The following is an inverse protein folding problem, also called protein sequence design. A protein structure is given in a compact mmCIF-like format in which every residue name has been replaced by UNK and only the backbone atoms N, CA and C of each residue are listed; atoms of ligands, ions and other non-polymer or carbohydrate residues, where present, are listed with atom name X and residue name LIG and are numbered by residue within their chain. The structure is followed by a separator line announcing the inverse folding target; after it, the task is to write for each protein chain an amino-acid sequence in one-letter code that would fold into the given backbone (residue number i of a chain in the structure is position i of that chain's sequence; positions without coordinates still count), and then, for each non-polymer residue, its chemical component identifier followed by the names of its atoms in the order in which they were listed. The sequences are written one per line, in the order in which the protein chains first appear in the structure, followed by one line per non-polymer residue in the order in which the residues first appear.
data_IF_692015379236
#
_entry.id   IF_692015379236
#
_cell.length_a   1.000
_cell.length_b   1.000
_cell.length_c   1.000
_cell.angle_alpha   90.00
_cell.angle_beta   90.00
_cell.angle_gamma   90.00
#
_symmetry.space_group_name_H-M   'P 1'
#
loop_
_entity.id
_entity.type
_entity.pdbx_description
1 polymer ?
#
# COMPACT_ATOMS: atom_id res chain seq x y z
N UNK A 1 21.13 -7.28 -98.17
CA UNK A 1 21.99 -6.01 -97.77
C UNK A 1 22.00 -5.06 -96.87
N UNK A 2 22.64 -4.71 -95.44
CA UNK A 2 23.50 -5.12 -94.69
C UNK A 2 23.05 -5.02 -93.00
N UNK A 3 23.60 -5.73 -92.64
CA UNK A 3 23.64 -5.90 -91.09
C UNK A 3 24.58 -4.51 -90.91
N UNK A 4 24.06 -4.10 -90.04
CA UNK A 4 25.62 -3.08 -89.01
C UNK A 4 25.18 -3.06 -87.47
N UNK A 5 26.45 -3.63 -86.50
CA UNK A 5 25.98 -3.75 -85.46
C UNK A 5 27.18 -2.49 -85.01
N UNK A 6 26.81 -2.15 -83.45
CA UNK A 6 27.32 -1.37 -82.77
C UNK A 6 26.56 -0.57 -81.58
N UNK A 7 26.88 -0.79 -80.19
CA UNK A 7 27.36 -1.69 -79.07
C UNK A 7 27.53 -0.67 -78.06
N UNK A 8 26.90 -1.76 -76.67
CA UNK A 8 27.14 -1.33 -75.37
C UNK A 8 26.40 -0.41 -74.26
N UNK A 9 25.87 -0.45 -73.49
CA UNK A 9 26.17 -0.45 -72.06
C UNK A 9 25.62 -0.91 -70.81
N UNK A 10 26.35 -2.11 -69.94
CA UNK A 10 25.67 -2.96 -68.98
C UNK A 10 25.33 -2.06 -67.83
N UNK A 11 24.88 -2.83 -66.67
CA UNK A 11 25.31 -2.63 -64.84
C UNK A 11 23.70 -3.19 -64.31
N UNK A 12 23.03 -3.86 -64.14
CA UNK A 12 23.30 -4.37 -62.75
C UNK A 12 22.08 -3.32 -61.61
N UNK A 13 21.38 -3.66 -61.22
CA UNK A 13 20.98 -4.54 -59.42
C UNK A 13 20.63 -3.75 -58.31
N UNK A 14 19.85 -3.85 -57.55
CA UNK A 14 19.77 -3.85 -56.04
C UNK A 14 19.21 -1.92 -56.23
N UNK A 15 17.95 -2.07 -55.90
CA UNK A 15 17.01 -1.14 -54.95
C UNK A 15 16.44 -1.32 -54.10
N UNK A 16 16.86 -2.38 -52.91
CA UNK A 16 16.30 -2.59 -51.26
C UNK A 16 16.52 -1.57 -50.53
N UNK A 17 15.64 -0.47 -50.42
CA UNK A 17 15.61 0.00 -49.69
C UNK A 17 15.51 -0.70 -47.87
N UNK A 18 16.69 -0.21 -47.80
CA UNK A 18 17.05 -0.45 -45.85
C UNK A 18 16.22 0.33 -45.01
N UNK A 19 14.85 -0.26 -44.42
CA UNK A 19 14.21 0.57 -43.59
C UNK A 19 15.14 0.72 -42.38
N UNK A 20 16.00 1.97 -42.45
CA UNK A 20 16.58 2.19 -41.05
C UNK A 20 15.80 1.79 -40.02
N UNK A 21 16.01 0.71 -38.99
CA UNK A 21 15.49 0.58 -37.67
C UNK A 21 15.96 1.85 -36.73
N UNK A 22 14.65 2.39 -36.96
CA UNK A 22 15.18 3.61 -35.57
C UNK A 22 15.64 3.10 -34.21
N UNK A 23 17.07 3.15 -33.57
CA UNK A 23 17.42 2.66 -32.41
C UNK A 23 16.77 3.01 -31.50
N UNK A 24 15.69 2.88 -30.92
CA UNK A 24 14.89 3.14 -29.29
C UNK A 24 15.89 3.42 -28.07
N UNK A 25 16.37 4.54 -27.99
CA UNK A 25 17.53 4.41 -26.83
C UNK A 25 16.46 3.70 -25.65
N UNK A 26 16.73 2.95 -24.97
CA UNK A 26 15.73 2.32 -23.89
C UNK A 26 15.60 3.72 -22.66
N UNK A 27 15.07 3.76 -22.22
CA UNK A 27 14.51 4.78 -21.10
C UNK A 27 15.18 4.48 -19.86
N UNK A 28 16.11 5.31 -19.24
CA UNK A 28 16.79 4.87 -18.31
C UNK A 28 16.37 4.86 -17.15
N UNK A 29 16.51 3.70 -16.21
CA UNK A 29 15.58 3.54 -14.77
C UNK A 29 16.31 2.90 -14.16
N UNK A 30 16.59 3.80 -12.93
CA UNK A 30 17.14 3.70 -11.69
C UNK A 30 16.85 2.56 -10.59
N UNK A 31 17.11 1.41 -10.19
CA UNK A 31 16.78 0.85 -8.94
C UNK A 31 16.81 1.26 -7.47
N UNK A 32 16.12 1.35 -7.14
CA UNK A 32 16.02 2.41 -5.20
C UNK A 32 16.32 0.67 -4.59
N UNK A 33 16.51 1.20 -3.32
CA UNK A 33 16.69 0.49 -2.23
C UNK A 33 15.44 0.90 -1.31
N UNK A 34 15.00 -0.18 -0.95
CA UNK A 34 13.79 0.55 0.55
C UNK A 34 14.21 1.51 1.49
N UNK A 35 13.45 2.44 1.03
CA UNK A 35 13.66 3.90 2.77
C UNK A 35 15.21 4.41 2.46
N UNK A 36 16.25 3.14 0.97
CA UNK A 36 17.55 4.59 1.10
C UNK A 36 16.63 6.07 0.50
N UNK A 37 17.29 7.08 0.71
CA UNK A 37 17.58 8.19 0.26
C UNK A 37 17.91 8.35 -0.93
N UNK A 38 17.77 9.14 -1.97
CA UNK A 38 18.59 9.38 -3.49
C UNK A 38 18.28 10.65 -3.45
N UNK A 39 19.38 11.51 -3.68
CA UNK A 39 19.82 13.06 -4.28
C UNK A 39 19.47 12.91 -5.63
N UNK A 40 18.73 13.36 -6.65
CA UNK A 40 18.44 13.34 -8.20
C UNK A 40 18.35 15.47 -8.35
N UNK A 41 18.97 15.95 -9.60
CA UNK A 41 18.74 16.72 -10.02
C UNK A 41 17.42 16.68 -11.09
N UNK A 42 16.93 17.77 -11.73
CA UNK A 42 16.16 17.20 -12.46
C UNK A 42 15.82 19.30 -13.20
N UNK A 43 16.15 18.88 -14.86
CA UNK A 43 15.85 19.95 -15.76
C UNK A 43 14.49 20.46 -16.18
N UNK A 44 14.20 21.63 -16.18
CA UNK A 44 12.65 21.86 -17.19
C UNK A 44 11.97 21.23 -17.64
N UNK A 45 10.82 20.43 -18.01
CA UNK A 45 10.39 19.80 -18.85
C UNK A 45 11.02 18.02 -19.03
N UNK A 46 11.63 17.80 -17.38
CA UNK A 46 12.06 16.28 -17.82
C UNK A 46 11.64 15.27 -16.97
N UNK A 47 11.74 14.02 -16.98
CA UNK A 47 11.53 12.65 -16.58
C UNK A 47 12.43 12.05 -15.93
N UNK A 48 12.36 11.58 -15.03
CA UNK A 48 13.33 10.41 -14.28
C UNK A 48 12.87 8.92 -13.74
N UNK A 49 13.11 8.48 -14.39
CA UNK A 49 12.18 7.01 -14.04
C UNK A 49 13.29 6.06 -13.38
N UNK A 50 12.58 6.04 -11.98
CA UNK A 50 12.90 4.78 -10.82
C UNK A 50 12.03 3.41 -10.69
N UNK A 51 12.64 2.57 -9.75
CA UNK A 51 11.94 1.38 -9.52
C UNK A 51 12.53 0.40 -8.22
N UNK A 52 11.14 0.11 -8.00
CA UNK A 52 11.56 -0.24 -6.17
C UNK A 52 10.72 -1.70 -6.30
N UNK A 53 11.49 -2.91 -5.74
CA UNK A 53 10.45 -4.42 -6.06
C UNK A 53 9.92 -4.20 -4.64
N UNK A 54 8.57 -4.23 -4.74
CA UNK A 54 7.50 -4.61 -3.26
C UNK A 54 7.64 -5.86 -3.26
N UNK A 55 7.73 -6.35 -2.10
CA UNK A 55 7.16 -7.77 -1.51
C UNK A 55 5.70 -8.05 -1.04
N UNK A 56 5.50 -9.19 -1.20
CA UNK A 56 4.32 -9.70 -0.57
C UNK A 56 3.95 -9.36 1.30
N UNK A 57 2.73 -8.90 1.51
CA UNK A 57 2.60 -8.73 3.19
C UNK A 57 2.77 -7.35 3.58
N UNK A 58 2.93 -6.38 2.89
CA UNK A 58 3.10 -5.01 3.18
C UNK A 58 2.00 -3.95 3.44
N UNK A 59 1.56 -3.07 4.02
CA UNK A 59 0.19 -2.53 4.29
C UNK A 59 -0.02 -1.20 3.36
N UNK A 60 1.75 -0.66 2.91
CA UNK A 60 1.70 0.69 2.28
C UNK A 60 3.20 0.44 1.06
N UNK A 61 2.85 1.07 0.08
CA UNK A 61 4.20 1.53 -0.51
C UNK A 61 4.28 3.12 -0.98
N UNK A 62 5.05 3.64 -0.64
CA UNK A 62 5.60 4.81 -1.14
C UNK A 62 6.22 5.43 -1.10
N UNK A 63 6.51 6.62 -2.44
CA UNK A 63 7.50 7.57 -1.85
C UNK A 63 7.40 8.84 -1.54
N UNK A 64 8.35 9.33 -0.82
CA UNK A 64 8.04 10.63 -0.05
C UNK A 64 9.42 11.26 -0.40
N UNK A 65 9.36 12.97 0.50
CA UNK A 65 10.51 13.30 0.62
C UNK A 65 10.72 14.10 2.23
N UNK A 66 11.82 13.82 2.65
CA UNK A 66 11.76 14.73 4.11
C UNK A 66 12.23 16.20 4.00
N UNK A 67 11.70 16.45 4.86
CA UNK A 67 11.50 18.13 5.34
C UNK A 67 10.54 19.28 5.14
N UNK A 68 10.73 20.20 5.29
CA UNK A 68 9.40 21.41 4.59
C UNK A 68 9.26 21.98 3.34
N UNK A 69 8.74 21.39 3.01
CA UNK A 69 8.76 21.52 1.10
C UNK A 69 7.44 22.42 0.46
N UNK A 70 8.04 23.73 -0.13
CA UNK A 70 7.34 24.46 -0.72
C UNK A 70 6.68 24.50 -1.85
N UNK A 71 7.60 23.51 -2.50
CA UNK A 71 7.60 23.63 -3.73
C UNK A 71 8.11 22.25 -4.41
N UNK A 72 8.05 21.62 -5.15
CA UNK A 72 9.16 20.22 -5.47
C UNK A 72 8.36 19.41 -6.89
N UNK A 73 9.10 18.39 -7.34
CA UNK A 73 9.21 18.04 -8.85
C UNK A 73 7.73 16.80 -8.14
N UNK A 74 6.40 16.87 -9.49
CA UNK A 74 5.38 15.63 -8.99
C UNK A 74 6.03 14.10 -9.17
N UNK A 75 5.67 13.62 -8.58
CA UNK A 75 5.63 11.82 -8.34
C UNK A 75 4.27 11.63 -9.22
N UNK A 76 4.80 10.17 -9.52
CA UNK A 76 3.87 9.02 -10.54
C UNK A 76 4.30 8.10 -10.09
N UNK A 77 3.66 7.02 -9.69
CA UNK A 77 3.81 5.66 -9.15
C UNK A 77 2.91 5.09 -10.13
N UNK A 78 3.53 3.30 -10.74
CA UNK A 78 2.42 2.45 -11.02
C UNK A 78 3.26 1.27 -11.21
N UNK A 79 2.72 0.02 -10.84
CA UNK A 79 3.00 -1.13 -10.82
C UNK A 79 3.16 -1.53 -12.23
N UNK A 80 4.42 -2.43 -12.22
CA UNK A 80 4.82 -3.61 -13.84
C UNK A 80 4.62 -2.16 -14.79
N UNK A 81 4.38 -1.25 -14.83
CA UNK A 81 4.26 -0.41 -15.97
C UNK A 81 5.02 0.86 -15.27
N UNK A 82 5.49 1.73 -16.67
CA UNK A 82 5.81 3.05 -16.49
C UNK A 82 4.67 3.90 -16.58
N UNK A 83 4.73 4.89 -15.36
CA UNK A 83 3.97 5.66 -15.17
C UNK A 83 4.15 6.61 -16.01
N UNK A 84 2.65 7.52 -16.50
CA UNK A 84 2.77 8.78 -17.28
C UNK A 84 1.98 9.87 -16.54
N UNK A 85 1.90 11.07 -17.18
CA UNK A 85 1.38 12.25 -16.16
C UNK A 85 -0.31 11.97 -16.38
N UNK A 86 -0.87 10.79 -17.26
CA UNK A 86 -2.17 10.75 -17.17
C UNK A 86 -2.61 9.01 -17.34
N UNK A 87 -1.45 8.48 -16.65
CA UNK A 87 -2.02 6.83 -16.55
C UNK A 87 -0.57 6.37 -15.37
N UNK A 88 -1.07 6.13 -14.43
CA UNK A 88 -0.30 6.15 -12.86
C UNK A 88 -1.56 5.08 -11.73
N UNK A 89 -0.89 5.06 -10.99
CA UNK A 89 -1.88 4.26 -9.51
C UNK A 89 -1.98 5.24 -8.73
N UNK A 90 -1.20 6.41 -8.53
CA UNK A 90 -0.68 7.46 -7.36
C UNK A 90 -0.11 8.96 -7.49
N UNK A 91 -0.47 9.65 -7.31
CA UNK A 91 0.30 11.07 -7.62
C UNK A 91 0.15 11.83 -6.55
N UNK A 92 1.40 13.07 -6.23
CA UNK A 92 1.01 13.69 -5.48
C UNK A 92 1.70 15.11 -5.94
N UNK A 93 1.68 16.38 -5.90
CA UNK A 93 2.05 17.45 -6.60
C UNK A 93 3.29 18.06 -5.84
N UNK A 94 4.27 17.67 -4.50
CA UNK A 94 5.34 17.84 -4.25
C UNK A 94 5.65 16.97 -3.02
N UNK A 95 4.97 16.12 -2.17
CA UNK A 95 5.55 15.43 -1.32
C UNK A 95 5.47 14.04 -1.47
N UNK A 96 5.59 13.58 -2.61
CA UNK A 96 5.07 12.14 -2.76
C UNK A 96 3.78 11.58 -2.74
N UNK A 97 3.64 10.22 -3.18
CA UNK A 97 2.08 9.69 -3.05
C UNK A 97 2.86 8.25 -2.87
N UNK A 98 1.62 7.56 -2.05
CA UNK A 98 1.11 5.83 -1.34
C UNK A 98 -0.16 5.34 -1.92
N UNK A 99 0.39 3.77 -1.63
CA UNK A 99 -0.32 2.81 -2.16
C UNK A 99 -0.79 2.11 -0.68
N UNK A 100 -1.88 2.37 -0.43
CA UNK A 100 -2.41 0.73 0.41
C UNK A 100 -2.53 -0.33 -0.32
N UNK A 101 -2.12 -1.45 0.68
CA UNK A 101 -2.08 -2.62 0.70
C UNK A 101 -1.41 -3.33 -0.78
N UNK A 102 -0.25 -2.73 -1.12
CA UNK A 102 0.26 -3.35 -2.40
C UNK A 102 0.27 -4.96 -2.76
N UNK A 103 -0.35 -4.81 -4.26
CA UNK A 103 0.24 -6.19 -4.68
C UNK A 103 1.80 -6.02 -4.87
N UNK A 104 2.51 -7.38 -4.09
CA UNK A 104 4.00 -7.61 -4.60
C UNK A 104 3.92 -7.73 -6.36
N UNK A 105 5.27 -6.84 -6.48
CA UNK A 105 5.84 -6.64 -7.81
C UNK A 105 6.55 -5.39 -7.76
N UNK A 106 7.01 -4.82 -9.14
CA UNK A 106 8.11 -3.97 -9.36
C UNK A 106 6.93 -2.56 -9.55
N UNK A 107 7.56 -1.96 -8.41
CA UNK A 107 6.93 -0.57 -8.69
C UNK A 107 7.57 0.21 -9.28
N UNK A 108 7.21 1.30 -10.74
CA UNK A 108 7.82 2.34 -11.65
C UNK A 108 7.40 3.76 -10.69
N UNK A 109 8.32 4.43 -10.53
CA UNK A 109 8.47 5.62 -9.87
C UNK A 109 8.56 6.80 -11.33
N UNK A 110 7.89 7.81 -11.82
CA UNK A 110 7.94 9.19 -12.58
C UNK A 110 7.98 10.60 -11.85
N UNK A 111 9.32 10.59 -11.64
CA UNK A 111 9.70 12.17 -11.59
C UNK A 111 9.58 13.18 -12.34
N UNK A 112 8.55 14.16 -12.54
CA UNK A 112 8.73 14.79 -13.33
C UNK A 112 8.74 16.18 -13.12
N UNK A 113 9.85 16.95 -13.29
CA UNK A 113 10.13 18.49 -13.30
C UNK A 113 8.83 18.61 -14.54
N UNK A 114 8.20 20.15 -14.12
CA UNK A 114 7.27 20.48 -14.87
C UNK A 114 8.22 21.80 -15.36
N UNK A 115 7.58 23.30 -15.66
CA UNK A 115 8.37 24.47 -16.23
C UNK A 115 9.50 25.11 -15.32
N UNK A 116 9.69 24.55 -13.57
CA UNK A 116 10.71 24.66 -12.73
C UNK A 116 11.70 23.36 -13.24
N UNK A 117 13.47 24.25 -13.16
CA UNK A 117 14.13 22.81 -12.41
C UNK A 117 14.75 23.10 -11.04
N UNK A 118 15.05 21.25 -10.97
CA UNK A 118 15.02 21.22 -9.66
C UNK A 118 16.92 20.92 -9.56
N UNK A 119 18.04 21.36 -9.21
CA UNK A 119 19.13 21.31 -9.80
C UNK A 119 19.57 20.23 -8.50
N UNK A 120 19.22 20.10 -7.04
CA UNK A 120 19.16 19.36 -5.92
C UNK A 120 17.90 19.06 -5.37
N UNK A 121 17.12 17.97 -5.12
CA UNK A 121 16.73 17.53 -4.50
C UNK A 121 16.88 15.85 -3.50
N UNK A 122 16.26 15.84 -2.37
CA UNK A 122 16.38 14.16 -1.98
C UNK A 122 14.74 13.58 -1.84
N UNK A 123 14.72 12.27 -2.71
CA UNK A 123 13.53 11.65 -2.09
C UNK A 123 13.55 9.86 -1.45
N UNK A 124 13.15 9.66 -1.03
CA UNK A 124 13.26 8.14 -1.07
C UNK A 124 12.14 7.32 -1.34
N UNK A 125 11.97 6.35 -1.42
CA UNK A 125 10.87 5.29 -1.56
C UNK A 125 11.01 3.71 -0.53
N UNK A 126 9.62 3.43 0.15
CA UNK A 126 10.02 2.11 0.21
C UNK A 126 8.63 1.54 0.81
N UNK A 127 8.24 0.66 1.58
CA UNK A 127 7.24 0.01 1.85
C UNK A 127 7.31 -0.17 3.84
N UNK A 128 6.01 0.08 4.15
CA UNK A 128 5.85 -0.52 5.27
C UNK A 128 4.65 -0.70 5.83
N UNK A 129 4.35 -1.59 7.42
CA UNK A 129 3.86 -2.22 7.80
C UNK A 129 3.31 -0.86 9.06
N UNK A 130 1.67 -0.56 8.30
CA UNK A 130 0.69 0.07 9.21
C UNK A 130 0.01 -0.32 10.73
N UNK A 131 -0.26 -1.68 9.81
CA UNK A 131 -0.96 -2.45 11.16
C UNK A 131 0.20 -4.05 11.68
N UNK A 132 -0.37 -3.85 12.88
CA UNK A 132 0.84 -4.89 13.37
C UNK A 132 -0.24 -6.05 13.66
N UNK A 133 0.46 -7.70 13.22
CA UNK A 133 0.07 -8.76 12.57
C UNK A 133 -0.62 -9.18 14.01
N UNK A 134 -1.76 -9.90 14.45
CA UNK A 134 -1.86 -10.34 15.77
C UNK A 134 -2.68 -11.89 14.98
N UNK A 135 -1.88 -12.89 16.66
CA UNK A 135 -2.79 -14.24 16.51
C UNK A 135 -4.21 -14.18 16.87
N UNK A 136 -4.87 -15.16 16.65
CA UNK A 136 -6.27 -15.80 16.87
C UNK A 136 -5.53 -15.87 18.47
N UNK A 137 -6.57 -14.92 19.70
CA UNK A 137 -6.69 -15.39 21.13
C UNK A 137 -5.98 -14.29 21.41
N UNK A 138 -5.52 -13.44 21.05
CA UNK A 138 -4.67 -12.19 21.53
C UNK A 138 -5.10 -11.31 22.38
N UNK A 139 -4.52 -10.94 23.55
CA UNK A 139 -5.08 -9.81 24.51
C UNK A 139 -3.28 -9.20 24.85
N UNK A 140 -3.58 -8.15 24.98
CA UNK A 140 -2.84 -7.03 25.44
C UNK A 140 -3.15 -5.98 26.02
N UNK A 141 -2.56 -5.32 26.94
CA UNK A 141 -2.80 -3.81 27.27
C UNK A 141 -1.51 -2.54 26.58
N UNK A 142 -2.74 -1.49 25.92
CA UNK A 142 -1.85 -0.55 25.05
C UNK A 142 -2.43 1.08 25.84
N UNK A 143 -1.78 1.75 26.06
CA UNK A 143 -1.72 3.17 25.96
C UNK A 143 -2.57 3.60 24.67
N UNK A 144 -3.36 4.84 24.28
CA UNK A 144 -3.64 5.67 23.42
C UNK A 144 -3.66 6.96 23.91
N UNK A 145 -3.40 7.79 23.10
CA UNK A 145 -4.02 9.27 22.87
C UNK A 145 -3.88 10.09 21.77
N UNK A 146 -4.42 11.40 21.55
CA UNK A 146 -4.20 11.69 20.40
C UNK A 146 -3.03 11.89 19.52
N UNK A 147 -3.13 11.36 18.55
CA UNK A 147 -2.06 11.12 17.34
C UNK A 147 -1.11 9.91 17.94
N UNK A 148 -1.57 8.97 18.83
CA UNK A 148 -1.04 7.48 19.61
C UNK A 148 -2.15 6.84 19.32
N UNK A 149 -2.62 6.09 17.82
CA UNK A 149 -3.26 5.51 17.74
C UNK A 149 -2.55 3.58 17.71
N UNK A 150 -3.42 2.64 18.09
CA UNK A 150 -2.92 1.49 17.68
C UNK A 150 -3.42 0.48 16.53
N UNK A 151 -2.83 -0.03 15.40
CA UNK A 151 -3.38 -1.03 14.48
C UNK A 151 -2.99 -2.18 14.38
N UNK A 152 -3.84 -2.79 14.27
CA UNK A 152 -3.83 -4.34 14.22
C UNK A 152 -4.74 -4.84 12.87
N UNK A 153 -3.84 -6.13 12.86
CA UNK A 153 -4.84 -6.56 11.78
C UNK A 153 -4.57 -8.38 11.91
N UNK A 154 -5.90 -8.95 12.15
CA UNK A 154 -6.32 -10.13 12.51
C UNK A 154 -6.50 -11.41 10.54
N UNK A 155 -6.11 -12.15 10.92
CA UNK A 155 -6.39 -13.05 9.60
C UNK A 155 -7.45 -14.13 10.04
N UNK A 156 -8.40 -14.11 9.46
CA UNK A 156 -9.72 -15.10 9.74
C UNK A 156 -9.62 -16.03 8.80
N UNK A 157 -9.57 -17.14 9.05
CA UNK A 157 -10.18 -18.24 8.20
C UNK A 157 -11.32 -18.60 7.47
N UNK A 158 -11.43 -19.38 6.82
CA UNK A 158 -12.61 -19.89 6.33
C UNK A 158 -13.33 -20.96 7.61
N UNK A 159 -14.44 -20.94 7.63
CA UNK A 159 -15.05 -21.94 8.96
C UNK A 159 -15.33 -21.68 10.45
N UNK A 160 -14.76 -20.17 10.33
CA UNK A 160 -15.02 -19.20 11.49
C UNK A 160 -16.47 -19.11 11.82
N UNK A 161 -17.55 -19.52 12.98
CA UNK A 161 -18.57 -19.37 13.29
C UNK A 161 -18.81 -18.04 13.84
N UNK A 162 -17.52 -17.42 14.80
CA UNK A 162 -17.63 -16.14 15.21
C UNK A 162 -16.51 -15.48 15.44
N UNK A 163 -15.72 -13.96 14.93
CA UNK A 163 -14.71 -13.32 15.50
C UNK A 163 -15.00 -12.27 16.23
N UNK A 164 -14.51 -11.92 17.53
CA UNK A 164 -14.95 -10.74 18.39
C UNK A 164 -13.48 -10.15 18.60
N UNK A 165 -13.50 -8.49 18.40
CA UNK A 165 -12.54 -7.81 18.95
C UNK A 165 -13.13 -6.85 20.16
N UNK A 166 -12.30 -6.81 21.41
CA UNK A 166 -12.75 -6.26 22.65
C UNK A 166 -11.82 -5.11 23.31
N UNK A 167 -12.37 -3.96 23.50
CA UNK A 167 -11.87 -3.17 24.19
C UNK A 167 -12.26 -3.30 25.49
N UNK A 168 -11.31 -3.39 26.80
CA UNK A 168 -11.65 -3.04 28.33
C UNK A 168 -10.37 -2.07 28.68
N UNK A 169 -11.41 -1.08 29.19
CA UNK A 169 -10.72 -0.15 29.76
C UNK A 169 -10.47 -0.44 31.28
N UNK A 170 -8.75 -0.19 31.43
CA UNK A 170 -8.25 -0.10 32.69
C UNK A 170 -9.31 0.81 33.53
N UNK A 171 -9.56 0.03 34.98
CA UNK A 171 -10.41 0.96 35.96
C UNK A 171 -10.04 2.48 36.26
N UNK A 172 -8.64 2.51 36.75
CA UNK A 172 -8.12 3.87 36.67
C UNK A 172 -8.42 5.14 35.73
N UNK A 173 -8.79 4.47 34.51
CA UNK A 173 -8.89 5.64 33.85
C UNK A 173 -10.45 5.51 33.19
N UNK A 174 -11.62 5.17 34.18
CA UNK A 174 -12.82 4.91 34.23
C UNK A 174 -13.77 6.29 33.78
N UNK A 175 -13.28 7.26 34.60
CA UNK A 175 -13.56 8.78 34.32
C UNK A 175 -13.12 9.55 33.15
N UNK A 176 -12.13 9.42 32.43
CA UNK A 176 -11.39 10.04 31.44
C UNK A 176 -11.13 9.52 29.78
N UNK A 177 -11.04 7.80 30.07
CA UNK A 177 -10.69 7.04 28.89
C UNK A 177 -11.93 7.24 28.13
N UNK A 178 -10.84 7.43 26.90
CA UNK A 178 -12.01 7.69 25.30
C UNK A 178 -10.89 7.10 24.43
N UNK A 179 -11.64 6.28 23.65
CA UNK A 179 -11.49 6.05 22.43
C UNK A 179 -11.84 5.39 21.30
N UNK A 180 -11.48 5.38 20.20
CA UNK A 180 -12.55 5.12 19.05
C UNK A 180 -12.06 3.02 18.82
N UNK A 181 -12.60 2.11 18.92
CA UNK A 181 -12.30 0.70 18.53
C UNK A 181 -13.08 0.57 16.90
N UNK A 182 -12.16 1.01 15.95
CA UNK A 182 -13.13 0.27 14.56
C UNK A 182 -12.36 -0.70 13.44
N UNK A 183 -13.36 -1.29 13.38
CA UNK A 183 -12.89 -2.74 12.55
C UNK A 183 -13.34 -2.80 11.39
N UNK A 184 -12.63 -2.89 10.24
CA UNK A 184 -12.78 -3.46 8.67
C UNK A 184 -12.27 -4.35 8.25
N UNK A 185 -13.14 -5.16 7.40
CA UNK A 185 -12.33 -5.92 6.11
C UNK A 185 -11.97 -6.02 4.96
N UNK A 186 -10.59 -6.05 4.56
CA UNK A 186 -9.82 -6.53 3.32
C UNK A 186 -10.01 -4.55 3.08
N UNK A 187 -9.84 -4.09 4.04
CA UNK A 187 -9.68 -2.53 4.26
C UNK A 187 -9.24 -1.75 5.15
N UNK A 188 -8.33 -0.71 4.92
CA UNK A 188 -7.93 -0.12 6.50
C UNK A 188 -8.70 0.62 6.99
N UNK A 189 -9.10 0.43 8.66
CA UNK A 189 -9.81 0.92 9.33
C UNK A 189 -9.87 2.00 9.21
N UNK A 190 -10.88 3.01 9.41
CA UNK A 190 -11.39 4.77 9.18
C UNK A 190 -12.78 4.52 9.95
N UNK A 191 -12.59 5.72 10.64
CA UNK A 191 -13.98 6.13 11.08
C UNK A 191 -15.25 7.00 10.31
N UNK A 192 -14.98 6.85 8.63
CA UNK A 192 -15.40 7.24 7.34
C UNK A 192 -15.87 5.55 7.28
N UNK A 193 -15.44 4.71 6.99
CA UNK A 193 -15.88 3.81 6.40
C UNK A 193 -15.40 2.47 7.67
N UNK A 194 -16.42 1.77 7.72
CA UNK A 194 -16.07 0.61 9.09
C UNK A 194 -17.43 -0.24 8.54
N UNK A 195 -16.96 -1.44 9.40
CA UNK A 195 -17.64 -2.58 9.23
C UNK A 195 -18.08 -2.55 10.76
N UNK A 196 -17.67 -2.05 11.96
CA UNK A 196 -18.27 -1.90 12.90
C UNK A 196 -17.05 -0.96 13.71
N UNK A 197 -17.84 0.15 14.68
CA UNK A 197 -17.04 0.90 15.08
C UNK A 197 -17.85 0.48 16.59
N UNK A 198 -17.04 1.06 17.72
CA UNK A 198 -16.81 0.69 19.20
C UNK A 198 -16.50 2.36 20.17
N UNK A 199 -17.32 2.69 20.88
CA UNK A 199 -16.75 3.98 21.63
C UNK A 199 -16.45 3.39 23.24
N UNK A 200 -15.19 3.88 23.16
CA UNK A 200 -14.96 3.96 24.78
C UNK A 200 -15.02 5.31 25.85
N UNK A 201 -16.18 5.34 26.55
CA UNK A 201 -16.53 6.42 26.98
C UNK A 201 -16.25 5.90 28.40
N UNK A 202 -15.52 6.09 28.94
CA UNK A 202 -15.24 5.73 30.18
C UNK A 202 -16.28 6.54 31.14
N UNK A 203 -16.54 8.03 31.56
CA UNK A 203 -17.29 8.73 31.75
C UNK A 203 -18.98 8.51 32.03
N UNK A 204 -19.24 7.74 30.55
CA UNK A 204 -20.34 7.11 30.70
C UNK A 204 -20.83 5.68 31.01
N UNK A 205 -19.78 5.12 31.36
CA UNK A 205 -19.64 4.08 31.83
C UNK A 205 -19.44 2.78 30.79
N UNK A 206 -18.94 3.46 29.84
CA UNK A 206 -19.07 2.77 28.62
C UNK A 206 -17.41 1.88 28.81
N UNK A 207 -17.25 0.97 29.57
CA UNK A 207 -15.31 0.90 29.94
C UNK A 207 -15.50 -0.76 29.08
N UNK A 208 -16.40 -1.60 28.57
CA UNK A 208 -15.43 -2.71 27.97
C UNK A 208 -16.82 -2.66 26.32
N UNK A 209 -15.99 -2.39 25.31
CA UNK A 209 -16.86 -2.41 24.10
C UNK A 209 -16.25 -3.88 23.41
N UNK A 210 -17.06 -4.16 22.35
CA UNK A 210 -17.37 -5.52 21.51
C UNK A 210 -17.61 -4.94 20.29
N UNK A 211 -16.75 -5.75 19.20
CA UNK A 211 -17.59 -6.01 17.75
C UNK A 211 -17.49 -7.04 17.75
N UNK A 212 -18.35 -7.76 17.37
CA UNK A 212 -18.54 -9.22 16.93
C UNK A 212 -19.16 -9.61 15.36
N UNK A 213 -18.59 -10.43 15.07
CA UNK A 213 -19.46 -10.74 13.78
C UNK A 213 -19.70 -12.25 13.78
N UNK A 214 -20.58 -12.83 13.16
CA UNK A 214 -21.39 -14.17 13.35
C UNK A 214 -21.24 -14.41 12.17
N UNK A 215 -20.68 -15.73 11.35
CA UNK A 215 -20.38 -16.59 10.47
C UNK A 215 -19.36 -15.56 9.26
N UNK A 216 -18.62 -14.88 9.98
CA UNK A 216 -17.77 -14.14 9.30
C UNK A 216 -17.21 -14.28 8.10
N UNK A 217 -16.97 -13.91 6.95
CA UNK A 217 -16.51 -13.92 5.64
C UNK A 217 -14.82 -14.00 6.06
N UNK A 218 -14.44 -14.98 5.27
CA UNK A 218 -12.78 -14.89 6.08
C UNK A 218 -11.98 -13.87 4.80
N UNK A 219 -10.82 -13.30 5.56
CA UNK A 219 -10.09 -12.74 5.06
C UNK A 219 -9.31 -11.88 5.94
N UNK A 220 -8.70 -10.58 6.04
CA UNK A 220 -8.26 -9.86 6.86
C UNK A 220 -9.16 -9.03 7.64
N UNK A 221 -8.82 -8.64 9.40
CA UNK A 221 -9.66 -7.85 9.68
C UNK A 221 -8.61 -6.73 10.31
N UNK A 222 -8.74 -5.54 9.74
CA UNK A 222 -8.44 -4.27 10.26
C UNK A 222 -9.01 -3.78 11.04
N UNK A 223 -8.15 -3.24 12.34
CA UNK A 223 -8.60 -2.90 13.95
C UNK A 223 -7.94 -1.59 14.04
N UNK A 224 -8.53 -0.17 14.34
CA UNK A 224 -7.34 0.89 14.88
C UNK A 224 -8.33 1.01 16.27
N UNK A 225 -7.50 1.59 17.00
CA UNK A 225 -8.09 2.20 18.71
C UNK A 225 -7.19 3.45 18.14
N UNK A 226 -8.33 4.49 18.15
CA UNK A 226 -8.02 6.17 17.89
C UNK A 226 -8.24 6.19 19.32
N UNK A 227 -7.08 7.09 19.28
CA UNK A 227 -6.70 7.84 20.93
C UNK A 227 -7.65 8.54 20.66
N UNK A 228 -8.32 9.50 21.84
CA UNK A 228 -8.77 10.87 21.71
C UNK A 228 -8.03 11.60 22.66
N UNK A 229 -7.43 12.93 23.07
CA UNK A 229 -7.40 13.65 23.70
C UNK A 229 -6.51 13.52 24.69
N UNK A 230 -6.99 12.58 25.90
CA UNK A 230 -6.24 12.33 26.51
C UNK A 230 -6.10 11.28 27.05
N UNK A 231 -4.66 11.11 27.59
CA UNK A 231 -4.42 9.38 27.52
C UNK A 231 -5.31 8.23 28.20
N UNK A 232 -5.49 7.39 27.49
CA UNK A 232 -6.25 6.14 27.64
C UNK A 232 -5.38 4.72 28.02
N UNK A 233 -5.65 4.12 28.82
CA UNK A 233 -5.07 2.58 28.81
C UNK A 233 -6.26 1.78 28.90
N UNK A 234 -6.00 0.45 28.31
CA UNK A 234 -6.65 -1.17 28.54
C UNK A 234 -6.73 -1.87 27.70
N UNK A 235 -7.03 -2.98 27.82
CA UNK A 235 -6.40 -4.10 27.09
C UNK A 235 -7.66 -4.54 26.09
N UNK A 236 -6.91 -4.54 24.72
CA UNK A 236 -7.55 -5.08 23.49
C UNK A 236 -6.95 -6.41 23.32
N UNK A 237 -7.90 -7.16 22.66
CA UNK A 237 -8.22 -8.85 22.72
C UNK A 237 -8.67 -8.85 21.51
N UNK A 238 -8.67 -10.41 20.74
CA UNK A 238 -9.11 -10.33 19.53
C UNK A 238 -9.19 -11.84 19.22
N UNK A 239 -10.01 -12.32 18.95
CA UNK A 239 -10.29 -13.67 19.11
C UNK A 239 -11.76 -14.58 17.83
N UNK A 240 -11.54 -15.60 17.62
CA UNK A 240 -12.17 -16.02 16.44
C UNK A 240 -12.80 -17.29 17.15
N UNK A 241 -13.46 -18.29 16.80
CA UNK A 241 -14.40 -19.48 17.16
C UNK A 241 -14.18 -19.94 15.72
N UNK A 242 -14.04 -21.42 15.47
CA UNK A 242 -14.13 -22.16 14.44
C UNK A 242 -15.89 -22.73 14.19
N UNK A 243 -16.52 -23.13 13.14
CA UNK A 243 -17.59 -23.70 13.60
C UNK A 243 -17.55 -25.23 14.05
N UNK A 244 -18.61 -25.51 14.90
CA UNK A 244 -18.50 -27.00 15.38
C UNK A 244 -18.53 -27.73 14.10
N UNK A 245 -17.60 -28.56 13.56
CA UNK A 245 -18.13 -29.44 12.50
C UNK A 245 -18.45 -30.84 12.91
N UNK A 246 -19.63 -31.34 12.66
CA UNK A 246 -20.22 -32.72 13.12
C UNK A 246 -19.38 -33.26 12.06
N UNK A 247 -18.40 -34.26 12.60
CA UNK A 247 -17.82 -35.37 13.05
C UNK A 247 -19.09 -36.21 11.79
N UNK A 248 -19.13 -37.13 10.47
CA UNK A 248 -20.14 -38.43 11.25
C UNK A 248 -19.14 -38.97 11.86
N UNK A 249 -19.87 -39.83 12.98
CA UNK A 249 -19.61 -40.62 13.22
C UNK A 249 -19.12 -41.84 12.32
N UNK A 250 -17.65 -42.13 12.20
CA UNK A 250 -17.39 -43.05 10.93
C UNK A 250 -17.70 -44.41 11.72
N UNK A 251 -18.56 -45.15 10.75
CA UNK A 251 -19.20 -46.62 11.15
C UNK A 251 -18.01 -47.60 11.36
N UNK A 252 -17.59 -47.84 12.66
CA UNK A 252 -16.36 -48.82 12.57
C UNK A 252 -17.17 -49.97 12.08
N UNK A 253 -16.65 -50.70 11.34
CA UNK A 253 -17.17 -51.56 10.72
C UNK A 253 -15.91 -52.88 11.70
N UNK A 254 -16.72 -53.96 12.59
CA UNK A 254 -16.31 -54.58 12.91
C UNK A 254 -15.86 -55.87 12.16
#
# INVERSE_FOLDING_TARGET
MTLSACVLEEATDEDITEVESESATATPITTLTDDDAVTVSLAPNTIRYFKLEVPSGFDRVSVYRSGYISSGPRFYMRRNQLPTPTNYDCTNSSMGCGLEMPVAGTYYIAVHAGSQSYPSFTFAAGYNNLYSPIPNGYSASYYNQYGVDRKFKLVVPTNVSSVAFTYTLDPAYAYNGRLDMVVKRNAFANDQNYDCIKWIIGFEGLTTVTCTFTNPTAGTYYVALLGYGTKTVGTFSARYKFALVNAPLGAATN
#
